data_IF_840025066947
#
_entry.id   IF_840025066947
#
_cell.length_a   1.000
_cell.length_b   1.000
_cell.length_c   1.000
_cell.angle_alpha   90.00
_cell.angle_beta   90.00
_cell.angle_gamma   90.00
#
_symmetry.space_group_name_H-M   'P 1'
#
loop_
_entity.id
_entity.type
_entity.pdbx_description
1 polymer ?
#
# COMPACT_ATOMS: atom_id res chain seq x y z
N UNK A 1 3.88 13.13 13.30
CA UNK A 1 4.66 11.88 12.86
C UNK A 1 4.53 11.13 11.24
N UNK A 2 5.08 10.79 10.83
CA UNK A 2 5.34 10.83 9.68
C UNK A 2 5.04 8.86 9.09
N UNK A 3 4.37 8.48 7.84
CA UNK A 3 4.13 6.93 7.77
C UNK A 3 4.34 7.04 6.57
N UNK A 4 5.90 5.94 6.04
CA UNK A 4 6.49 5.79 4.81
C UNK A 4 6.05 3.79 4.73
N UNK A 5 5.08 4.17 3.61
CA UNK A 5 4.66 2.88 3.33
C UNK A 5 5.02 2.21 1.76
N UNK A 6 6.05 1.22 2.01
CA UNK A 6 6.96 0.68 1.36
C UNK A 6 6.25 -0.86 0.12
N UNK A 7 6.16 -0.27 -0.69
CA UNK A 7 5.57 -1.59 -1.63
C UNK A 7 7.02 -2.60 -1.96
N UNK A 8 6.86 -4.14 -1.89
CA UNK A 8 7.69 -4.86 -2.56
C UNK A 8 8.40 -4.88 -3.33
N UNK A 9 9.40 -5.59 -3.21
CA UNK A 9 10.40 -5.75 -4.59
C UNK A 9 9.71 -6.45 -5.83
N UNK A 10 10.73 -6.49 -6.73
CA UNK A 10 9.93 -7.54 -8.00
C UNK A 10 9.73 -8.58 -7.67
N UNK A 11 8.53 -9.52 -7.52
CA UNK A 11 8.11 -10.74 -6.99
C UNK A 11 8.11 -11.71 -8.20
N UNK A 12 8.52 -13.02 -6.96
CA UNK A 12 8.37 -14.22 -7.88
C UNK A 12 7.14 -14.62 -6.95
N UNK A 13 5.86 -14.42 -7.57
CA UNK A 13 4.64 -14.90 -7.04
C UNK A 13 4.34 -16.67 -6.59
N UNK A 14 5.35 -17.39 -7.59
CA UNK A 14 4.73 -18.76 -7.49
C UNK A 14 5.65 -19.01 -5.56
N UNK A 15 6.49 -18.59 -5.75
CA UNK A 15 7.73 -18.63 -4.28
C UNK A 15 7.50 -18.07 -3.30
N UNK A 16 6.48 -16.96 -3.33
CA UNK A 16 6.36 -15.70 -2.66
C UNK A 16 7.36 -15.44 -1.95
N UNK A 17 8.30 -14.82 -2.73
CA UNK A 17 9.84 -14.50 -2.71
C UNK A 17 9.89 -12.92 -3.53
N UNK A 18 10.97 -12.41 -3.84
CA UNK A 18 11.62 -11.64 -4.61
C UNK A 18 12.49 -12.40 -5.77
N UNK A 19 12.60 -11.82 -6.89
CA UNK A 19 13.33 -12.48 -7.65
C UNK A 19 14.61 -11.87 -7.92
N UNK A 20 15.82 -12.07 -8.41
CA UNK A 20 17.41 -11.69 -8.37
C UNK A 20 16.58 -9.88 -8.76
N UNK A 21 16.15 -9.77 -9.49
CA UNK A 21 16.01 -8.07 -9.34
C UNK A 21 15.12 -7.12 -8.11
N UNK A 22 14.14 -8.20 -7.73
CA UNK A 22 13.64 -7.63 -6.34
C UNK A 22 14.61 -7.81 -5.15
N UNK A 23 15.26 -8.55 -4.85
CA UNK A 23 16.63 -8.54 -4.03
C UNK A 23 17.67 -6.93 -4.57
N UNK A 24 18.04 -7.05 -5.64
CA UNK A 24 18.52 -5.64 -6.16
C UNK A 24 17.85 -4.54 -5.75
N UNK A 25 16.49 -4.13 -5.98
CA UNK A 25 15.71 -3.53 -5.86
C UNK A 25 15.91 -2.79 -4.08
N UNK A 26 15.68 -4.30 -3.32
CA UNK A 26 15.75 -4.16 -1.90
C UNK A 26 16.29 -3.50 -1.52
N UNK A 27 17.85 -4.10 -1.82
CA UNK A 27 19.12 -3.73 -1.42
C UNK A 27 19.73 -2.05 -1.61
N UNK A 28 19.29 -1.25 -2.66
CA UNK A 28 18.98 -0.08 -3.13
C UNK A 28 17.69 0.51 -2.04
N UNK A 29 16.45 0.33 -1.82
CA UNK A 29 15.92 0.55 -1.14
C UNK A 29 16.39 0.56 0.22
N UNK A 30 17.34 -0.23 0.21
CA UNK A 30 17.94 0.27 1.88
C UNK A 30 19.36 1.15 2.45
N UNK A 31 19.67 1.11 1.15
CA UNK A 31 20.99 2.38 1.00
C UNK A 31 19.95 3.68 1.05
N UNK A 32 18.92 3.90 1.03
CA UNK A 32 17.66 5.03 1.43
C UNK A 32 17.47 4.93 2.21
N UNK A 33 16.74 4.02 3.30
CA UNK A 33 16.14 3.96 4.50
C UNK A 33 17.23 3.97 5.81
N UNK A 34 18.27 3.68 5.30
CA UNK A 34 19.67 3.77 6.56
C UNK A 34 19.95 4.42 6.79
N UNK A 35 19.57 5.90 5.87
CA UNK A 35 20.35 7.37 5.95
C UNK A 35 18.90 8.28 7.22
N UNK A 36 17.62 7.06 7.70
CA UNK A 36 16.81 7.96 8.23
C UNK A 36 16.54 6.85 9.45
N UNK A 37 15.69 7.89 10.39
CA UNK A 37 15.34 6.70 12.17
C UNK A 37 14.23 6.78 11.81
N UNK A 38 13.64 5.27 12.22
CA UNK A 38 12.30 4.78 12.17
C UNK A 38 11.83 4.21 13.93
N UNK A 39 11.10 5.05 14.11
CA UNK A 39 10.19 4.31 15.86
C UNK A 39 10.07 2.92 15.66
N UNK A 40 9.25 2.90 14.75
CA UNK A 40 8.89 1.57 14.50
C UNK A 40 8.87 1.02 12.85
N UNK A 41 8.91 -0.39 12.97
CA UNK A 41 9.11 -1.29 11.27
C UNK A 41 7.89 -1.99 11.51
N UNK A 42 6.87 -1.92 10.76
CA UNK A 42 5.82 -2.95 10.39
C UNK A 42 5.89 -4.13 9.26
N UNK A 43 5.88 -5.12 9.15
CA UNK A 43 6.05 -5.96 7.73
C UNK A 43 4.87 -7.29 7.65
N UNK A 44 4.04 -6.72 6.28
CA UNK A 44 3.29 -8.17 5.53
C UNK A 44 3.59 -9.48 6.00
N UNK A 45 3.06 -10.21 6.28
CA UNK A 45 3.44 -11.37 6.52
C UNK A 45 3.72 -12.64 5.49
N UNK A 46 3.49 -11.85 4.72
CA UNK A 46 4.06 -12.38 2.93
C UNK A 46 5.35 -12.21 2.65
N UNK A 47 5.82 -13.58 2.15
CA UNK A 47 7.24 -13.67 1.74
C UNK A 47 7.96 -12.32 1.22
N UNK A 48 7.58 -12.33 0.12
CA UNK A 48 8.43 -11.15 -0.92
C UNK A 48 8.45 -9.84 -0.06
N UNK A 49 7.21 -9.42 0.68
CA UNK A 49 7.30 -8.34 1.59
C UNK A 49 8.47 -8.28 2.76
N UNK A 50 8.49 -9.37 3.34
CA UNK A 50 9.62 -9.76 4.17
C UNK A 50 10.89 -9.78 3.32
N UNK A 51 11.15 -10.31 2.38
CA UNK A 51 12.39 -9.92 2.17
C UNK A 51 13.02 -8.65 2.00
N UNK A 52 11.70 -8.11 1.04
CA UNK A 52 11.87 -6.73 1.02
C UNK A 52 12.58 -5.85 2.16
N UNK A 53 12.01 -6.01 3.54
CA UNK A 53 12.27 -5.74 4.90
C UNK A 53 13.50 -6.34 5.24
N UNK A 54 13.69 -7.27 5.33
CA UNK A 54 15.38 -8.28 5.37
C UNK A 54 16.71 -7.41 4.96
N UNK A 55 16.23 -6.62 4.01
CA UNK A 55 17.49 -6.25 2.95
C UNK A 55 17.88 -4.96 3.88
N UNK A 56 16.83 -4.14 4.73
CA UNK A 56 16.96 -3.07 5.65
C UNK A 56 17.35 -3.15 7.18
N UNK A 57 16.13 -4.42 7.58
CA UNK A 57 16.41 -4.82 8.72
C UNK A 57 17.68 -5.71 9.30
N UNK A 58 17.92 -6.09 8.56
CA UNK A 58 19.42 -7.11 8.70
C UNK A 58 20.54 -5.77 9.37
N UNK A 59 20.99 -4.60 7.96
CA UNK A 59 21.89 -3.86 8.04
C UNK A 59 21.80 -3.36 9.76
N UNK A 60 20.56 -2.97 9.91
CA UNK A 60 20.47 -2.76 11.57
C UNK A 60 20.22 -3.35 13.05
N UNK A 61 20.60 -4.55 12.88
CA UNK A 61 20.16 -5.57 13.88
C UNK A 61 19.29 -5.67 14.08
N UNK A 62 17.73 -5.19 13.22
CA UNK A 62 16.22 -4.80 14.22
C UNK A 62 15.34 -5.86 13.76
N UNK A 63 14.55 -6.16 13.59
CA UNK A 63 13.38 -6.87 13.59
C UNK A 63 11.61 -5.99 13.35
N UNK A 64 11.38 -6.04 12.54
CA UNK A 64 9.76 -5.62 12.30
C UNK A 64 9.10 -6.47 12.52
N UNK A 65 8.08 -5.99 13.31
CA UNK A 65 6.28 -6.25 13.35
C UNK A 65 5.39 -6.51 12.89
N UNK A 66 5.10 -8.00 12.44
CA UNK A 66 4.49 -8.81 11.17
C UNK A 66 2.79 -8.16 11.68
N UNK A 67 2.11 -7.82 11.04
CA UNK A 67 0.83 -7.57 10.90
C UNK A 67 0.15 -8.18 9.95
N UNK A 68 -0.95 -9.02 10.45
CA UNK A 68 -1.77 -10.07 9.14
C UNK A 68 -2.41 -9.07 8.53
N UNK A 69 -3.34 -7.88 8.58
CA UNK A 69 -3.81 -7.09 7.65
C UNK A 69 -3.09 -6.19 6.91
N UNK A 70 -1.63 -6.25 6.98
CA UNK A 70 -0.79 -5.46 6.61
C UNK A 70 -0.06 -6.67 4.89
N UNK A 71 -1.23 -7.64 4.60
CA UNK A 71 -1.04 -8.64 3.54
C UNK A 71 -1.77 -8.18 2.41
N UNK A 72 -1.61 -9.03 1.43
CA UNK A 72 -2.10 -8.08 0.33
C UNK A 72 -3.85 -7.95 -0.10
N UNK A 73 -4.36 -7.14 -0.32
CA UNK A 73 -6.04 -6.72 -0.21
C UNK A 73 -6.62 -8.37 -0.89
N UNK A 74 -6.77 -9.35 -0.58
CA UNK A 74 -6.87 -10.60 -1.01
C UNK A 74 -8.65 -11.17 -2.02
N UNK A 75 -9.53 -9.69 -1.66
CA UNK A 75 -10.99 -10.47 -2.27
C UNK A 75 -10.65 -10.65 -3.52
N UNK A 76 -11.60 -11.61 -3.67
CA UNK A 76 -11.61 -11.89 -5.31
C UNK A 76 -12.98 -11.81 -6.10
N UNK A 77 -12.91 -11.35 -7.71
CA UNK A 77 -14.41 -11.21 -8.13
C UNK A 77 -14.32 -12.35 -9.33
N UNK A 78 -15.45 -12.82 -9.66
CA UNK A 78 -15.76 -13.20 -11.02
C UNK A 78 -15.49 -12.42 -11.99
N UNK A 79 -14.63 -12.44 -13.49
CA UNK A 79 -14.67 -11.31 -14.26
C UNK A 79 -15.13 -12.02 -16.07
N UNK A 80 -16.64 -11.19 -15.81
CA UNK A 80 -17.16 -12.65 -17.06
C UNK A 80 -16.61 -12.07 -18.49
N UNK A 81 -15.91 -11.09 -18.79
CA UNK A 81 -15.07 -10.43 -19.79
C UNK A 81 -13.69 -11.64 -20.27
N UNK A 82 -13.01 -11.58 -18.81
CA UNK A 82 -11.75 -13.00 -18.76
C UNK A 82 -12.21 -14.29 -18.88
N UNK A 83 -13.43 -14.38 -17.94
CA UNK A 83 -13.64 -15.64 -17.81
C UNK A 83 -13.04 -16.34 -16.43
N UNK A 84 -12.70 -15.65 -15.89
CA UNK A 84 -11.57 -16.21 -14.50
C UNK A 84 -11.95 -15.57 -13.34
N UNK A 85 -12.01 -15.80 -12.14
CA UNK A 85 -11.22 -14.97 -10.32
C UNK A 85 -10.15 -13.72 -11.26
N UNK A 86 -10.68 -12.45 -10.53
CA UNK A 86 -9.46 -11.71 -10.67
C UNK A 86 -9.67 -10.99 -9.23
N UNK A 87 -8.49 -10.42 -8.75
CA UNK A 87 -8.23 -9.61 -7.59
C UNK A 87 -9.30 -8.25 -7.76
N UNK A 88 -9.92 -7.95 -6.39
CA UNK A 88 -10.96 -7.25 -6.72
C UNK A 88 -10.17 -5.55 -6.64
N UNK A 89 -8.71 -5.56 -6.79
CA UNK A 89 -8.41 -3.92 -6.95
C UNK A 89 -8.03 -3.98 -8.69
N UNK A 90 -8.72 -4.96 -9.48
CA UNK A 90 -7.93 -4.79 -10.53
C UNK A 90 -9.40 -4.70 -11.79
N UNK A 91 -10.11 -3.71 -12.24
CA UNK A 91 -11.06 -3.35 -13.29
C UNK A 91 -10.96 -2.78 -14.14
N UNK A 92 -11.40 -3.45 -15.51
CA UNK A 92 -11.37 -2.69 -16.52
C UNK A 92 -11.93 -1.29 -16.84
N UNK A 93 -11.37 0.02 -17.05
CA UNK A 93 -12.06 1.24 -17.33
C UNK A 93 -13.45 1.47 -17.00
N UNK A 94 -13.55 1.01 -18.44
CA UNK A 94 -15.19 1.39 -18.58
C UNK A 94 -16.55 0.58 -17.44
N UNK A 95 -15.91 -0.38 -16.97
CA UNK A 95 -16.35 -0.84 -16.01
C UNK A 95 -16.56 -0.46 -14.16
N UNK A 96 -15.30 -0.24 -14.12
CA UNK A 96 -15.69 0.91 -12.64
C UNK A 96 -15.99 2.14 -12.98
N UNK A 97 -15.93 2.83 -13.77
CA UNK A 97 -16.27 4.46 -13.92
C UNK A 97 -17.57 4.27 -14.33
N UNK A 98 -18.38 2.99 -14.40
CA UNK A 98 -20.10 3.01 -14.73
C UNK A 98 -20.51 3.38 -13.24
N UNK A 99 -19.93 2.70 -12.08
CA UNK A 99 -20.46 2.59 -10.57
C UNK A 99 -20.32 3.86 -9.97
N UNK A 100 -20.96 4.56 -9.55
CA UNK A 100 -21.09 5.79 -9.37
C UNK A 100 -20.49 5.92 -7.35
N UNK A 101 -20.85 4.59 -6.92
CA UNK A 101 -20.96 4.39 -5.95
C UNK A 101 -19.48 3.69 -5.69
N UNK A 102 -18.70 3.87 -6.49
CA UNK A 102 -17.04 3.74 -6.48
C UNK A 102 -16.16 4.84 -6.00
N UNK A 103 -16.98 5.85 -6.30
CA UNK A 103 -16.08 7.14 -5.84
C UNK A 103 -16.15 7.42 -4.43
N UNK A 104 -17.55 7.16 -3.72
CA UNK A 104 -18.34 7.45 -2.83
C UNK A 104 -16.95 6.92 -1.38
N UNK A 105 -16.70 7.32 -0.82
CA UNK A 105 -15.82 6.92 0.66
C UNK A 105 -16.76 5.93 1.56
N UNK A 106 -17.74 5.77 1.47
CA UNK A 106 -18.01 4.42 2.61
C UNK A 106 -18.44 3.69 1.37
N UNK A 107 -19.52 4.34 0.38
CA UNK A 107 -20.58 3.49 -0.43
C UNK A 107 -19.66 2.05 -1.37
N UNK A 108 -18.49 2.47 -1.66
CA UNK A 108 -17.42 1.64 -2.50
C UNK A 108 -17.29 0.03 -2.48
N UNK A 109 -17.29 -0.12 -0.90
CA UNK A 109 -17.07 -1.25 -0.40
C UNK A 109 -18.69 -1.98 -0.45
N UNK A 110 -19.96 -1.09 -0.42
CA UNK A 110 -21.00 -1.80 -0.15
C UNK A 110 -21.82 -2.15 -1.64
N UNK A 111 -21.16 -1.74 -2.97
CA UNK A 111 -21.59 -2.58 -4.26
C UNK A 111 -22.11 -3.63 -4.02
N UNK A 112 -22.59 -4.33 -4.67
CA UNK A 112 -23.55 -5.68 -4.48
C UNK A 112 -22.08 -6.77 -4.42
N UNK A 113 -20.99 -6.74 -5.55
CA UNK A 113 -20.22 -7.36 -6.13
C UNK A 113 -19.16 -7.15 -5.30
N UNK A 114 -18.96 -6.53 -4.48
CA UNK A 114 -18.07 -6.06 -3.11
C UNK A 114 -18.52 -6.44 -1.88
N UNK A 115 -19.74 -6.45 -1.61
CA UNK A 115 -20.31 -7.93 -0.58
C UNK A 115 -20.23 -9.13 -0.58
N UNK A 116 -20.39 -9.24 -1.73
CA UNK A 116 -20.52 -10.81 -2.13
C UNK A 116 -19.07 -11.10 -2.32
N UNK A 117 -18.16 -10.33 -2.35
CA UNK A 117 -16.76 -10.79 -2.56
C UNK A 117 -15.82 -10.81 -0.98
N UNK A 118 -16.77 -10.22 -0.27
CA UNK A 118 -16.11 -10.19 1.15
C UNK A 118 -15.49 -8.92 1.80
N UNK A 119 -14.99 -8.09 0.80
CA UNK A 119 -14.78 -6.77 0.69
C UNK A 119 -14.60 -5.89 1.84
N UNK A 120 -16.18 -5.50 2.38
CA UNK A 120 -15.81 -4.69 3.59
C UNK A 120 -15.83 -5.82 5.20
N UNK A 121 -15.51 -6.74 5.08
CA UNK A 121 -15.02 -7.17 6.58
C UNK A 121 -13.63 -6.89 5.92
N UNK A 122 -13.02 -7.29 5.07
CA UNK A 122 -11.58 -6.57 4.82
C UNK A 122 -10.85 -5.52 4.71
N UNK A 123 -12.01 -4.64 4.25
CA UNK A 123 -11.75 -3.44 4.27
C UNK A 123 -11.56 -3.08 5.90
N UNK A 124 -12.24 -3.07 6.64
CA UNK A 124 -12.65 -3.14 8.01
C UNK A 124 -11.43 -3.55 8.76
N UNK A 125 -11.41 -4.65 8.57
CA UNK A 125 -9.62 -5.08 9.15
C UNK A 125 -8.67 -4.79 9.05
N UNK A 126 -8.44 -4.16 7.85
CA UNK A 126 -7.36 -3.12 7.77
C UNK A 126 -7.77 -2.10 7.93
N UNK A 127 -8.47 -0.79 8.41
CA UNK A 127 -8.78 0.19 8.90
C UNK A 127 -8.59 0.04 10.67
N UNK A 128 -9.54 -0.82 11.12
CA UNK A 128 -9.11 -1.54 12.32
C UNK A 128 -7.69 -1.54 13.22
N UNK A 129 -6.90 -2.54 12.18
CA UNK A 129 -5.45 -2.79 12.54
C UNK A 129 -4.63 -1.63 12.11
N UNK A 130 -4.67 -0.35 11.13
CA UNK A 130 -4.16 0.56 10.90
C UNK A 130 -4.12 1.75 12.06
N UNK A 131 -5.69 1.80 12.34
CA UNK A 131 -6.28 2.48 13.75
C UNK A 131 -5.72 2.04 15.37
N UNK A 132 -5.93 0.80 15.56
CA UNK A 132 -4.88 0.69 16.61
C UNK A 132 -3.54 0.77 16.65
N UNK A 133 -2.99 0.68 15.87
CA UNK A 133 -1.34 0.92 15.27
C UNK A 133 -1.07 2.14 15.56
N UNK A 134 -2.18 3.09 14.71
CA UNK A 134 -1.76 4.67 15.10
C UNK A 134 -1.88 5.38 16.25
N UNK A 135 -3.04 4.45 17.52
CA UNK A 135 -3.17 4.97 18.75
C UNK A 135 -2.33 4.66 19.16
N UNK A 136 -1.90 3.30 18.86
CA UNK A 136 -0.09 3.09 19.82
C UNK A 136 0.73 4.55 19.86
N UNK A 137 0.76 4.84 18.72
CA UNK A 137 1.33 6.05 18.46
C UNK A 137 0.94 6.96 18.88
N UNK A 138 0.34 7.72 19.88
CA UNK A 138 -0.47 8.46 20.30
C UNK A 138 -2.00 9.48 19.35
N UNK A 139 -2.46 9.01 18.24
CA UNK A 139 -3.48 9.22 17.06
C UNK A 139 -4.28 8.03 17.46
N UNK A 140 -5.83 8.70 18.45
CA UNK A 140 -7.15 7.93 18.03
C UNK A 140 -7.76 8.39 17.11
N UNK A 141 -8.43 7.44 16.37
CA UNK A 141 -9.45 7.83 15.10
C UNK A 141 -10.41 8.18 16.32
N UNK A 142 -11.39 9.37 15.28
CA UNK A 142 -12.17 10.02 15.85
C UNK A 142 -13.00 10.53 15.08
N UNK A 143 -14.24 9.81 14.57
CA UNK A 143 -14.73 9.93 12.75
C UNK A 143 -13.70 10.10 11.52
N UNK A 144 -13.86 11.38 10.85
CA UNK A 144 -12.82 11.62 9.96
C UNK A 144 -11.56 12.14 10.31
N UNK A 145 -11.48 12.59 11.78
CA UNK A 145 -9.85 12.61 12.07
C UNK A 145 -9.18 12.12 13.15
N UNK A 146 -8.14 12.76 13.44
CA UNK A 146 -7.38 11.79 14.77
C UNK A 146 -6.97 12.37 16.34
N UNK A 147 -7.79 12.15 17.17
CA UNK A 147 -7.37 12.92 18.49
C UNK A 147 -5.93 12.15 18.98
N UNK A 148 -5.03 13.70 19.28
CA UNK A 148 -3.95 13.77 19.68
C UNK A 148 -3.78 13.50 20.85
N UNK A 149 -3.08 12.06 21.18
CA UNK A 149 -2.72 11.95 22.63
C UNK A 149 -1.80 12.42 23.05
N UNK A 150 -0.65 12.05 22.12
CA UNK A 150 0.62 11.71 22.41
C UNK A 150 1.49 12.87 20.86
N UNK A 151 1.58 14.40 20.89
CA UNK A 151 1.76 14.75 19.86
C UNK A 151 3.30 14.21 19.25
N UNK A 152 4.13 13.89 18.42
CA UNK A 152 5.61 13.53 18.14
C UNK A 152 5.64 13.70 16.62
N UNK A 153 7.13 13.16 16.30
CA UNK A 153 7.99 13.40 14.91
C UNK A 153 8.24 11.90 14.40
N UNK A 154 7.65 11.16 15.09
CA UNK A 154 8.09 9.55 14.95
C UNK A 154 7.71 9.31 13.63
N UNK A 155 8.79 8.78 12.94
CA UNK A 155 8.54 8.11 11.97
C UNK A 155 8.29 6.40 12.12
N UNK A 156 7.53 6.24 10.95
CA UNK A 156 6.81 4.94 11.23
C UNK A 156 7.09 4.35 9.45
N UNK A 157 7.63 3.04 9.48
CA UNK A 157 7.59 2.38 8.64
C UNK A 157 6.97 0.95 8.01
N UNK A 158 6.60 1.09 6.81
CA UNK A 158 5.54 -0.16 6.94
C UNK A 158 6.02 -0.72 5.11
N UNK A 159 6.27 -2.29 5.24
CA UNK A 159 6.51 -2.90 3.96
C UNK A 159 5.15 -4.15 3.86
N UNK A 160 4.68 -3.72 3.05
CA UNK A 160 3.52 -4.11 2.41
C UNK A 160 3.28 -4.64 0.88
N UNK A 161 1.90 -4.18 0.20
CA UNK A 161 1.63 -4.14 -1.39
C UNK A 161 0.65 -3.48 -1.48
N UNK A 162 0.44 -2.99 -3.10
CA UNK A 162 -0.22 -2.16 -3.47
C UNK A 162 -1.19 -2.01 -3.08
N UNK A 163 -2.17 -3.28 -3.21
CA UNK A 163 -4.29 -2.94 -2.99
C UNK A 163 -3.97 -2.77 -1.62
N UNK A 164 -3.48 -3.20 -0.59
CA UNK A 164 -3.68 -2.88 1.18
C UNK A 164 -3.17 -1.56 1.44
N UNK A 165 -1.80 -0.74 0.46
CA UNK A 165 -1.85 0.69 0.40
C UNK A 165 -2.26 1.48 -0.14
N UNK A 166 -3.41 1.34 -1.26
CA UNK A 166 -4.43 1.99 -1.70
C UNK A 166 -5.70 1.88 -0.22
N UNK A 167 -6.21 0.50 0.17
CA UNK A 167 -6.73 0.85 1.32
C UNK A 167 -6.43 2.04 2.20
N UNK A 168 -5.13 1.39 3.08
CA UNK A 168 -4.49 2.57 4.07
C UNK A 168 -5.11 3.60 3.91
N UNK A 169 -4.46 4.20 2.19
CA UNK A 169 -4.53 5.50 1.77
C UNK A 169 -5.61 6.16 1.87
N UNK A 170 -7.05 5.34 1.15
CA UNK A 170 -8.36 5.71 1.13
C UNK A 170 -8.80 5.98 2.76
N UNK A 171 -8.36 5.10 4.11
CA UNK A 171 -8.89 5.32 4.60
C UNK A 171 -8.06 6.51 5.90
N UNK A 172 -6.77 7.29 5.17
CA UNK A 172 -6.34 8.36 5.99
C UNK A 172 -6.80 9.20 5.13
N UNK A 173 -6.86 9.66 4.13
CA UNK A 173 -7.08 10.72 3.21
C UNK A 173 -9.03 10.59 3.16
N UNK A 174 -9.54 10.00 3.74
CA UNK A 174 -11.05 9.92 3.54
C UNK A 174 -11.88 9.95 2.03
N UNK A 175 -10.86 8.95 1.45
CA UNK A 175 -11.50 8.88 -0.06
C UNK A 175 -11.80 7.45 -0.05
N UNK A 176 -12.56 6.92 -1.56
CA UNK A 176 -12.50 5.72 -2.00
C UNK A 176 -11.10 5.17 -2.05
N UNK A 177 -11.01 3.74 -1.82
CA UNK A 177 -9.50 3.47 -2.62
C UNK A 177 -9.90 3.40 -4.21
N UNK A 178 -10.70 2.89 -5.03
CA UNK A 178 -10.88 2.58 -6.32
C UNK A 178 -10.23 3.93 -7.08
N UNK A 179 -10.60 4.92 -7.14
CA UNK A 179 -9.49 5.80 -7.73
C UNK A 179 -8.06 5.76 -7.72
N UNK A 180 -7.88 5.08 -6.52
CA UNK A 180 -6.32 5.20 -6.25
C UNK A 180 -5.16 3.85 -6.77
N UNK A 181 -6.32 2.39 -6.74
CA UNK A 181 -5.89 1.39 -7.70
C UNK A 181 -6.10 1.38 -9.05
N UNK A 182 -6.82 2.63 -9.90
CA UNK A 182 -6.91 2.53 -10.88
C UNK A 182 -6.14 3.77 -11.81
N UNK A 183 -5.65 4.73 -10.88
CA UNK A 183 -5.50 5.92 -11.05
C UNK A 183 -4.20 6.34 -10.52
N UNK A 184 -3.33 5.56 -10.18
CA UNK A 184 -1.89 5.31 -9.65
C UNK A 184 -1.38 4.09 -10.07
N UNK A 185 -0.02 3.88 -9.77
CA UNK A 185 1.01 2.59 -9.66
C UNK A 185 2.12 2.72 -8.71
N UNK A 186 1.80 2.18 -7.58
CA UNK A 186 3.06 2.04 -6.61
C UNK A 186 3.70 1.13 -7.05
N UNK A 187 5.41 1.47 -7.89
CA UNK A 187 6.13 0.45 -8.44
C UNK A 187 6.74 -0.46 -7.69
N UNK A 188 7.55 -1.20 -7.78
CA UNK A 188 8.39 -1.82 -6.65
C UNK A 188 9.44 -1.33 -6.12
N UNK A 189 9.11 -1.37 -4.74
CA UNK A 189 10.22 -1.10 -3.46
C UNK A 189 10.04 0.52 -3.79
N UNK A 190 8.98 1.29 -4.41
CA UNK A 190 8.07 2.61 -4.17
C UNK A 190 8.16 2.96 -2.34
N UNK A 191 8.27 4.32 -2.37
CA UNK A 191 8.16 4.96 -1.21
C UNK A 191 6.72 5.97 -0.83
N UNK A 192 5.78 5.39 -0.31
CA UNK A 192 4.23 6.47 -0.41
C UNK A 192 4.99 6.98 0.80
N UNK A 193 4.72 8.45 1.20
CA UNK A 193 5.20 9.47 2.22
C UNK A 193 4.08 10.08 2.62
N UNK A 194 3.11 9.78 4.31
CA UNK A 194 2.19 10.49 4.37
C UNK A 194 3.30 11.41 5.67
N UNK A 195 2.17 12.56 6.00
CA UNK A 195 2.68 13.33 7.45
C UNK A 195 0.91 13.67 8.38
N UNK A 196 1.52 13.63 9.81
CA UNK A 196 0.36 14.76 10.13
C UNK A 196 0.35 15.84 10.16
N UNK A 197 -0.75 16.62 10.05
CA UNK A 197 -0.76 17.25 10.35
C UNK A 197 -2.21 18.41 11.32
N UNK A 198 -1.51 18.73 12.38
CA UNK A 198 -1.89 19.74 13.57
C UNK A 198 -1.47 21.00 13.64
N UNK A 199 -3.21 21.90 12.97
CA UNK A 199 -2.68 22.95 13.24
C UNK A 199 -3.39 23.50 14.48
N UNK A 200 -3.94 23.02 15.11
CA UNK A 200 -4.97 22.74 16.67
C UNK A 200 -4.04 21.70 17.22
N UNK A 201 -4.20 22.17 18.78
CA UNK A 201 -4.20 21.20 19.58
C UNK A 201 -5.00 20.09 19.78
N UNK A 202 -4.50 18.60 20.07
CA UNK A 202 -5.62 17.64 19.55
C UNK A 202 -5.91 17.25 18.88
N UNK A 203 -5.74 17.90 17.80
CA UNK A 203 -6.74 17.37 16.79
C UNK A 203 -5.20 17.17 15.37
N UNK A 204 -5.55 15.93 14.55
CA UNK A 204 -4.66 15.68 13.26
C UNK A 204 -5.35 15.06 12.32
N UNK A 205 -5.25 15.12 11.03
CA UNK A 205 -4.88 14.58 9.89
C UNK A 205 -3.84 14.43 9.01
N UNK A 206 -4.21 13.42 8.39
CA UNK A 206 -3.10 12.62 7.18
C UNK A 206 -3.31 13.85 6.03
N UNK A 207 -1.92 14.06 5.53
CA UNK A 207 -1.37 14.38 4.02
C UNK A 207 -0.79 13.90 3.71
N UNK A 208 -0.69 13.10 2.18
CA UNK A 208 0.03 12.36 1.88
C UNK A 208 1.00 13.52 1.14
N UNK A 209 2.29 13.62 1.18
CA UNK A 209 3.92 14.17 0.66
C UNK A 209 4.37 13.94 -0.61
N UNK A 210 4.19 12.40 -0.68
CA UNK A 210 4.73 11.95 -2.09
C UNK A 210 3.85 9.98 -1.99
N UNK A 211 3.99 10.11 -3.62
CA UNK A 211 3.01 8.21 -3.54
C UNK A 211 4.20 7.52 -4.85
N UNK A 212 4.83 6.58 -4.46
CA UNK A 212 5.48 5.80 -5.26
C UNK A 212 6.79 6.43 -5.93
N UNK A 213 7.74 7.27 -4.96
CA UNK A 213 9.03 7.36 -4.87
C UNK A 213 9.72 6.20 -4.92
N UNK A 214 10.54 6.37 -5.90
CA UNK A 214 11.65 5.60 -6.62
C UNK A 214 12.44 6.04 -6.68
N UNK A 215 13.00 6.96 -6.39
CA UNK A 215 14.45 8.20 -6.34
C UNK A 215 15.50 6.85 -6.11
N UNK A 216 15.82 5.93 -5.14
CA UNK A 216 16.55 5.19 -5.19
C UNK A 216 17.18 4.45 -6.08
N UNK A 217 16.08 3.69 -7.39
CA UNK A 217 16.60 2.96 -7.88
C UNK A 217 16.99 4.63 -9.03
N UNK A 218 16.00 5.43 -9.58
CA UNK A 218 17.06 6.37 -10.77
C UNK A 218 18.37 6.66 -9.52
N UNK A 219 18.54 6.78 -8.71
CA UNK A 219 20.14 7.38 -8.45
C UNK A 219 21.52 6.36 -9.06
N UNK A 220 20.80 4.88 -9.07
CA UNK A 220 21.47 4.27 -9.30
C UNK A 220 21.73 3.61 -10.29
N UNK A 221 20.87 4.14 -11.63
CA UNK A 221 20.53 3.88 -13.03
C UNK A 221 19.48 2.90 -12.86
N UNK A 222 19.12 2.27 -12.19
CA UNK A 222 17.84 1.01 -12.33
C UNK A 222 16.39 1.54 -12.58
N UNK A 223 16.18 1.26 -13.93
CA UNK A 223 14.67 1.14 -14.19
C UNK A 223 13.58 0.16 -12.88
N UNK A 224 12.69 0.57 -12.41
CA UNK A 224 11.35 -0.20 -11.62
C UNK A 224 10.95 -1.21 -12.53
N UNK A 225 10.99 -2.27 -11.69
CA UNK A 225 10.23 -3.36 -12.68
C UNK A 225 8.85 -2.88 -13.17
N UNK A 226 8.25 -3.73 -14.39
CA UNK A 226 7.25 -3.10 -14.78
C UNK A 226 6.26 -4.21 -14.33
N UNK A 227 6.57 -5.08 -12.85
CA UNK A 227 5.52 -6.12 -12.07
C UNK A 227 3.98 -5.07 -11.95
N UNK A 228 3.62 -4.10 -12.29
CA UNK A 228 2.83 -3.34 -11.08
C UNK A 228 2.12 -2.26 -12.34
N UNK A 229 2.43 -2.45 -13.62
CA UNK A 229 2.22 -1.45 -14.94
C UNK A 229 1.40 -2.55 -15.92
N UNK A 230 0.35 -2.00 -16.20
CA UNK A 230 -0.53 -2.48 -17.76
C UNK A 230 -0.18 -2.06 -18.68
N UNK A 231 0.10 -2.50 -20.13
CA UNK A 231 0.38 -1.86 -21.34
C UNK A 231 0.16 -0.79 -21.64
N UNK A 232 0.86 0.25 -21.95
CA UNK A 232 0.47 1.34 -22.30
C UNK A 232 -0.21 1.80 -23.59
N UNK A 233 -0.17 0.81 -24.94
CA UNK A 233 -0.98 0.79 -25.83
C UNK A 233 -1.72 -0.39 -25.88
N UNK A 234 -2.71 -0.76 -26.82
CA UNK A 234 -3.35 -1.66 -27.25
C UNK A 234 -2.71 -2.95 -27.84
N UNK A 235 -1.98 -2.65 -28.74
CA UNK A 235 -0.54 -3.38 -29.75
C UNK A 235 0.26 -3.84 -28.84
N UNK A 236 0.73 -3.38 -27.92
CA UNK A 236 1.79 -4.07 -26.99
C UNK A 236 1.11 -5.15 -26.37
N UNK A 237 1.79 -6.18 -27.12
CA UNK A 237 1.67 -7.45 -26.74
C UNK A 237 2.80 -7.88 -25.70
N UNK A 238 3.65 -7.34 -25.75
CA UNK A 238 4.93 -7.81 -24.86
C UNK A 238 4.76 -7.57 -22.92
N UNK A 239 3.70 -6.19 -23.15
CA UNK A 239 3.56 -5.83 -21.72
C UNK A 239 1.97 -5.95 -21.33
N UNK A 240 1.15 -6.90 -22.08
CA UNK A 240 -0.03 -7.56 -21.77
C UNK A 240 -0.02 -8.28 -20.84
N UNK A 241 -0.73 -7.94 -19.73
CA UNK A 241 -1.05 -9.47 -18.31
C UNK A 241 -2.21 -9.57 -18.72
N UNK A 242 -3.59 -9.45 -19.24
CA UNK A 242 -4.89 -9.60 -19.55
C UNK A 242 -4.96 -10.63 -20.81
#
# INVERSE_FOLDING_TARGET
MKLYIVRHGDPDYAADSLTERGRREAELLADKLEKMDFAAVYVSPLGRARETAEAYLRRLGRQGETKDWLREFAPTRFDPDLGHPTIMWDWLPQTWTAEKAFYDREGWMHVPVMEASGVPAEAEWVYDGLDELLARHGYEREGEIYRVLRPNRDSILFFCHFGVECVMLGHLLGISPMPLWHGTCALTTSVTTLVTEERREGIASFRMNSFGDVSHLIAFGQEPSFSARFCETWDCMEERHD
#
